data_IF_359421520976
#
_entry.id   IF_359421520976
#
_cell.length_a   1.000
_cell.length_b   1.000
_cell.length_c   1.000
_cell.angle_alpha   90.00
_cell.angle_beta   90.00
_cell.angle_gamma   90.00
#
_symmetry.space_group_name_H-M   'P 1'
#
loop_
_entity.id
_entity.type
_entity.pdbx_description
1 polymer ?
#
# COMPACT_ATOMS: atom_id res chain seq x y z
N UNK A 1 21.82 -16.19 -16.83
CA UNK A 1 21.52 -16.51 -15.40
C UNK A 1 21.47 -14.97 -14.90
N UNK A 2 20.56 -14.10 -15.09
CA UNK A 2 20.65 -12.86 -14.11
C UNK A 2 19.95 -12.68 -12.60
N UNK A 3 20.99 -12.69 -11.94
CA UNK A 3 20.31 -12.63 -10.50
C UNK A 3 19.54 -11.09 -10.07
N UNK A 4 17.68 -11.75 -9.41
CA UNK A 4 16.90 -10.78 -9.25
C UNK A 4 17.51 -9.52 -8.73
N UNK A 5 17.94 -8.22 -9.03
CA UNK A 5 18.19 -7.23 -8.05
C UNK A 5 16.97 -7.03 -7.09
N UNK A 6 17.27 -6.60 -6.08
CA UNK A 6 16.65 -6.84 -4.49
C UNK A 6 15.11 -5.39 -4.58
N UNK A 7 15.60 -4.73 -6.15
CA UNK A 7 14.50 -3.83 -6.41
C UNK A 7 13.21 -3.57 -7.39
N UNK A 8 13.31 -5.15 -7.39
CA UNK A 8 11.68 -5.85 -8.35
C UNK A 8 10.56 -5.81 -7.72
N UNK A 9 10.37 -5.60 -6.78
CA UNK A 9 8.54 -5.16 -6.20
C UNK A 9 8.28 -3.52 -5.83
N UNK A 10 7.98 -2.80 -6.55
CA UNK A 10 6.87 -1.51 -6.17
C UNK A 10 5.89 -2.41 -5.55
N UNK A 11 5.73 -2.41 -4.32
CA UNK A 11 4.22 -2.04 -3.60
C UNK A 11 3.99 -0.49 -4.10
N UNK A 12 2.32 -0.77 -4.19
CA UNK A 12 1.61 0.39 -4.40
C UNK A 12 0.76 0.46 -3.48
N UNK A 13 0.32 1.50 -2.29
CA UNK A 13 -0.36 1.39 -1.36
C UNK A 13 -1.89 2.65 -2.60
N UNK A 14 -2.93 1.93 -2.93
CA UNK A 14 -3.52 2.51 -3.32
C UNK A 14 -4.67 3.21 -2.65
N UNK A 15 -4.55 4.63 -2.28
CA UNK A 15 -5.85 5.16 -1.31
C UNK A 15 -6.76 5.83 -1.85
N UNK A 16 -8.01 5.73 -1.28
CA UNK A 16 -9.21 6.00 -2.35
C UNK A 16 -9.00 7.77 -2.77
N UNK A 17 -9.64 7.72 -3.38
CA UNK A 17 -9.69 9.79 -3.54
C UNK A 17 -10.84 10.06 -2.18
N UNK A 18 -9.85 11.19 -1.15
CA UNK A 18 -10.22 11.69 0.23
C UNK A 18 -11.41 12.23 -0.46
N UNK A 19 -13.05 12.15 0.65
CA UNK A 19 -14.10 12.55 0.52
C UNK A 19 -13.88 13.93 -0.05
N UNK A 20 -13.24 14.80 0.10
CA UNK A 20 -12.82 16.08 -0.33
C UNK A 20 -13.06 16.15 -2.17
N UNK A 21 -13.95 16.93 -2.33
CA UNK A 21 -14.12 17.10 -3.74
C UNK A 21 -12.95 17.38 -4.43
N UNK A 22 -12.11 16.80 -5.48
CA UNK A 22 -11.45 16.91 -6.38
C UNK A 22 -9.95 16.27 -6.26
N UNK A 23 -9.69 15.28 -5.10
CA UNK A 23 -8.45 14.55 -4.13
C UNK A 23 -8.64 13.27 -5.73
N UNK A 24 -7.63 13.07 -6.09
CA UNK A 24 -7.40 12.02 -6.61
C UNK A 24 -7.25 10.95 -5.70
N UNK A 25 -7.31 9.37 -6.27
CA UNK A 25 -6.73 8.59 -5.77
C UNK A 25 -5.25 9.23 -5.69
N UNK A 26 -4.77 8.73 -4.30
CA UNK A 26 -3.15 8.71 -4.50
C UNK A 26 -2.49 7.50 -4.00
N UNK A 27 -1.67 6.99 -5.07
CA UNK A 27 -0.94 6.01 -5.09
C UNK A 27 0.45 6.14 -4.29
N UNK A 28 1.02 6.05 -3.18
CA UNK A 28 1.83 5.65 -2.26
C UNK A 28 3.16 4.38 -2.55
N UNK A 29 4.17 5.19 -3.34
CA UNK A 29 5.12 3.89 -3.01
C UNK A 29 5.60 2.88 -2.08
N UNK A 30 5.79 2.11 -1.24
CA UNK A 30 5.74 1.33 -0.55
C UNK A 30 7.41 0.46 -0.70
N UNK A 31 8.19 0.41 0.86
CA UNK A 31 9.44 -0.19 0.51
C UNK A 31 9.62 -1.32 0.70
N UNK A 32 8.56 -2.24 1.32
CA UNK A 32 8.49 -3.67 1.63
C UNK A 32 7.27 -4.52 0.18
N UNK A 33 6.89 -5.53 0.13
CA UNK A 33 6.52 -6.32 -0.86
C UNK A 33 4.91 -6.32 -0.43
N UNK A 34 3.92 -6.51 -0.82
CA UNK A 34 1.81 -6.56 -0.83
C UNK A 34 2.23 -7.52 0.16
N UNK A 35 3.07 -8.52 0.18
CA UNK A 35 2.42 -9.59 1.48
C UNK A 35 3.26 -9.03 2.65
N UNK A 36 4.03 -8.12 2.76
CA UNK A 36 4.27 -7.40 4.36
C UNK A 36 3.55 -6.79 5.04
N UNK A 37 2.67 -6.37 4.27
CA UNK A 37 1.25 -5.42 4.79
C UNK A 37 0.19 -6.09 5.38
N UNK A 38 -0.43 -5.83 6.03
CA UNK A 38 -1.86 -5.94 6.77
C UNK A 38 -2.72 -4.80 6.60
N UNK A 39 -3.95 -5.07 5.83
CA UNK A 39 -5.17 -4.27 5.47
C UNK A 39 -5.98 -4.51 6.56
N UNK A 40 -6.29 -3.84 7.63
CA UNK A 40 -7.05 -4.15 8.38
C UNK A 40 -8.27 -2.90 8.49
N UNK A 41 -9.87 -3.60 8.38
CA UNK A 41 -10.88 -2.29 8.19
C UNK A 41 -11.28 -2.35 9.56
N UNK A 42 -11.66 -0.95 10.38
CA UNK A 42 -11.78 -0.98 12.00
C UNK A 42 -13.17 -0.21 11.62
N UNK A 43 -14.49 -0.96 11.89
CA UNK A 43 -15.45 0.25 11.31
C UNK A 43 -15.65 0.46 9.94
N UNK A 44 -15.74 2.20 9.48
CA UNK A 44 -15.72 2.60 8.15
C UNK A 44 -14.08 3.62 7.95
N UNK A 45 -13.05 3.00 8.65
CA UNK A 45 -11.97 3.30 8.72
C UNK A 45 -10.82 2.25 8.55
N UNK A 46 -9.98 2.61 7.50
CA UNK A 46 -8.98 1.60 7.02
C UNK A 46 -8.09 1.64 7.46
N UNK A 47 -7.01 0.68 8.02
CA UNK A 47 -5.33 0.30 8.53
C UNK A 47 -4.33 -0.59 7.95
N UNK A 48 -3.33 0.35 7.36
CA UNK A 48 -2.26 -0.53 6.55
C UNK A 48 -1.26 -0.67 7.73
N UNK A 49 -1.30 -1.99 8.18
CA UNK A 49 0.22 -1.82 9.00
C UNK A 49 1.04 -3.35 8.17
N UNK A 50 2.50 -3.09 8.61
CA UNK A 50 3.70 -3.98 8.25
C UNK A 50 3.40 -5.40 9.12
N UNK A 51 3.34 -6.04 8.29
CA UNK A 51 2.80 -7.29 9.53
C UNK A 51 4.18 -7.50 9.95
N UNK A 52 4.98 -7.83 10.07
CA UNK A 52 6.20 -7.95 10.41
C UNK A 52 6.87 -7.26 11.61
N UNK A 53 6.33 -5.86 11.62
CA UNK A 53 6.57 -4.89 12.68
C UNK A 53 5.47 -4.60 13.56
N UNK A 54 4.06 -4.38 12.70
CA UNK A 54 3.05 -4.33 13.28
C UNK A 54 2.73 -2.33 12.91
N UNK A 55 3.77 -2.25 12.66
CA UNK A 55 3.95 -0.60 11.99
C UNK A 55 2.88 -0.14 11.52
N UNK A 56 2.00 1.18 11.84
CA UNK A 56 0.95 0.98 11.01
C UNK A 56 1.57 2.94 9.86
N UNK A 57 1.24 2.18 8.75
CA UNK A 57 1.66 3.24 7.66
C UNK A 57 0.55 4.33 7.18
N UNK A 58 -0.55 3.54 7.22
CA UNK A 58 -1.78 4.02 6.74
C UNK A 58 -2.96 3.84 8.01
N UNK A 59 -3.73 5.35 8.01
CA UNK A 59 -4.70 4.47 8.79
C UNK A 59 -5.86 6.20 8.52
N UNK A 60 -6.71 5.70 7.40
CA UNK A 60 -7.38 6.63 6.91
C UNK A 60 -8.58 6.32 6.30
N UNK A 61 -9.94 6.76 5.94
CA UNK A 61 -10.93 6.29 5.06
C UNK A 61 -10.43 5.22 3.73
N UNK A 62 -11.04 4.48 3.41
CA UNK A 62 -11.31 3.52 2.28
C UNK A 62 -11.84 3.20 1.75
N UNK A 63 -12.00 2.24 0.76
CA UNK A 63 -11.19 0.98 0.23
C UNK A 63 -9.43 1.72 0.19
N UNK A 64 -8.67 0.83 0.61
CA UNK A 64 -6.95 1.03 0.46
C UNK A 64 -6.99 -0.50 -0.17
N UNK A 65 -6.15 -0.19 -1.24
CA UNK A 65 -5.56 -1.53 -2.32
C UNK A 65 -3.92 -1.49 -1.76
N UNK A 66 -3.59 -2.80 -1.74
CA UNK A 66 -1.87 -3.17 -1.80
C UNK A 66 -1.75 -3.98 -2.80
N UNK A 67 -1.28 -3.20 -3.54
CA UNK A 67 -1.15 -3.55 -5.32
C UNK A 67 0.89 -3.89 -5.54
N UNK A 68 0.91 -5.06 -5.66
CA UNK A 68 2.36 -5.58 -6.05
C UNK A 68 2.56 -5.36 -7.90
N UNK A 69 3.03 -4.20 -8.10
CA UNK A 69 3.53 -3.84 -9.58
C UNK A 69 4.23 -4.92 -9.60
N UNK A 70 4.30 -6.14 -10.62
CA UNK A 70 5.73 -6.64 -11.65
C UNK A 70 6.70 -6.24 -12.51
N UNK A 71 6.48 -4.61 -12.56
CA UNK A 71 6.66 -4.06 -13.71
C UNK A 71 7.61 -2.93 -12.64
N UNK A 72 9.35 -2.85 -12.87
CA UNK A 72 10.03 -2.21 -12.47
C UNK A 72 9.49 -0.19 -12.64
N UNK A 73 9.94 0.19 -11.79
CA UNK A 73 9.67 1.33 -12.20
C UNK A 73 11.21 2.45 -12.61
#
# INVERSE_FOLDING_TARGET
>A
MTTPSPWNYPTLLCTPPWKVEGVLPSETVLPLEPEAYAVTQVGETWRVAVRHSGEVIYAGPGPVEIVGSPAPF
#
